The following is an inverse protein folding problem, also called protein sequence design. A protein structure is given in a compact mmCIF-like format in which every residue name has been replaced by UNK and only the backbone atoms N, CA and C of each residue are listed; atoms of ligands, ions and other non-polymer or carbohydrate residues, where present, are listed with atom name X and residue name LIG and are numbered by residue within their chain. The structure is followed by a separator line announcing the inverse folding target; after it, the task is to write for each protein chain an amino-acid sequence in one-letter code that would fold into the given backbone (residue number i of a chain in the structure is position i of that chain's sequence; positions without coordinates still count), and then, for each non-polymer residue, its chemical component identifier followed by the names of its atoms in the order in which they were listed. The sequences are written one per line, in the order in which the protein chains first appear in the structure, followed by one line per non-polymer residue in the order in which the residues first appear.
data_IF_760689095499
#
_entry.id   IF_760689095499
#
_cell.length_a   1.000
_cell.length_b   1.000
_cell.length_c   1.000
_cell.angle_alpha   90.00
_cell.angle_beta   90.00
_cell.angle_gamma   90.00
#
_symmetry.space_group_name_H-M   'P 1'
#
loop_
_entity.id
_entity.type
_entity.pdbx_description
1 polymer ?
#
# COMPACT_ATOMS: atom_id res chain seq x y z
N UNK A 1 6.56 34.22 0.55
CA UNK A 1 5.57 32.84 -0.16
C UNK A 1 5.47 32.04 1.13
N UNK A 2 4.22 31.41 1.50
CA UNK A 2 3.30 30.84 2.52
C UNK A 2 4.06 29.29 2.19
N UNK A 3 5.44 28.91 1.83
CA UNK A 3 5.78 27.15 1.40
C UNK A 3 5.32 26.59 2.78
N UNK A 4 3.99 25.63 2.85
CA UNK A 4 3.04 24.81 3.42
C UNK A 4 2.85 23.27 2.83
N UNK A 5 2.50 22.54 3.95
CA UNK A 5 1.74 21.43 3.43
C UNK A 5 0.29 21.42 2.51
N UNK A 6 0.06 21.32 1.63
CA UNK A 6 -1.51 21.17 0.92
C UNK A 6 -1.56 22.67 0.01
N UNK A 7 -0.31 23.04 -0.53
CA UNK A 7 -0.41 24.41 -1.63
C UNK A 7 1.02 23.83 -2.12
N UNK A 8 2.10 23.36 -1.81
CA UNK A 8 2.72 22.61 -2.38
C UNK A 8 2.74 21.81 -2.87
N UNK A 9 3.52 21.31 -4.40
CA UNK A 9 2.94 20.19 -5.12
C UNK A 9 4.06 19.04 -4.97
N UNK A 10 3.39 17.59 -4.51
CA UNK A 10 4.26 16.98 -4.05
C UNK A 10 5.78 16.54 -4.49
N UNK A 11 5.63 16.93 -5.95
CA UNK A 11 6.68 16.38 -6.76
C UNK A 11 8.01 17.32 -6.99
N UNK A 12 7.45 18.75 -6.36
CA UNK A 12 8.15 19.93 -6.46
C UNK A 12 9.77 19.53 -5.35
N UNK A 13 10.62 20.75 -5.96
CA UNK A 13 11.82 20.16 -5.51
C UNK A 13 12.51 21.07 -4.39
N UNK A 14 10.83 21.46 -3.68
CA UNK A 14 11.36 22.68 -2.59
C UNK A 14 11.83 22.17 -0.98
N UNK A 15 12.27 23.34 -0.52
CA UNK A 15 13.21 22.48 1.06
C UNK A 15 12.19 22.14 1.65
N UNK A 16 10.85 22.06 1.93
CA UNK A 16 9.86 21.41 2.08
C UNK A 16 9.70 19.88 1.83
N UNK A 17 9.56 19.56 0.56
CA UNK A 17 9.26 18.65 0.58
C UNK A 17 10.76 17.67 0.39
N UNK A 18 11.81 18.46 0.47
CA UNK A 18 13.59 17.31 0.15
C UNK A 18 13.76 17.26 1.73
N UNK A 19 13.05 17.70 3.17
CA UNK A 19 13.12 17.65 4.22
C UNK A 19 12.59 16.34 4.46
N UNK A 20 13.74 15.00 5.35
CA UNK A 20 13.79 13.88 6.03
C UNK A 20 13.38 14.52 6.84
N UNK A 21 12.03 13.49 7.63
CA UNK A 21 11.37 13.46 9.01
C UNK A 21 11.66 12.41 9.17
N UNK A 22 12.45 12.31 10.36
CA UNK A 22 13.13 11.26 11.33
C UNK A 22 11.97 10.09 11.58
N UNK A 23 10.56 10.57 11.95
CA UNK A 23 9.51 9.71 12.44
C UNK A 23 8.83 9.06 11.03
N UNK A 24 9.46 9.28 9.76
CA UNK A 24 8.70 9.11 8.81
C UNK A 24 9.52 7.83 8.16
N UNK A 25 10.94 7.41 8.72
CA UNK A 25 11.62 6.56 7.94
C UNK A 25 11.95 5.79 9.23
N UNK A 26 12.03 4.82 8.71
CA UNK A 26 12.80 3.53 9.55
C UNK A 26 14.15 3.21 9.68
N UNK A 27 15.01 3.35 10.34
CA UNK A 27 16.71 3.51 10.58
C UNK A 27 17.28 1.95 10.24
N UNK A 28 16.78 1.16 9.85
CA UNK A 28 17.06 -0.30 9.16
C UNK A 28 16.52 -0.11 7.82
N UNK A 29 16.25 0.96 7.18
CA UNK A 29 15.94 1.05 5.84
C UNK A 29 16.84 1.64 5.20
N UNK A 30 17.54 1.13 4.43
CA UNK A 30 19.02 1.80 3.75
C UNK A 30 18.25 3.05 2.79
N UNK A 31 17.28 2.71 2.29
CA UNK A 31 16.51 4.19 2.14
C UNK A 31 16.25 5.20 2.81
N UNK A 32 16.31 5.34 4.07
CA UNK A 32 15.81 6.30 5.02
C UNK A 32 16.78 7.59 4.91
N UNK A 33 18.21 7.48 4.15
CA UNK A 33 18.91 8.79 4.31
C UNK A 33 18.95 9.37 2.73
N UNK A 34 18.60 8.77 2.22
CA UNK A 34 18.16 9.35 0.17
C UNK A 34 17.66 8.28 -0.46
N UNK A 35 16.78 9.12 -1.68
CA UNK A 35 16.51 8.12 -2.67
C UNK A 35 17.10 8.57 -3.94
N UNK A 36 18.09 7.53 -4.18
CA UNK A 36 18.54 7.88 -5.35
C UNK A 36 17.95 8.10 -6.75
N UNK A 37 17.84 9.63 -7.21
CA UNK A 37 17.07 10.00 -8.33
C UNK A 37 15.81 10.98 -8.09
N UNK A 38 15.76 11.52 -6.97
CA UNK A 38 14.46 12.36 -6.26
C UNK A 38 15.24 13.20 -5.32
N UNK A 39 15.31 14.21 -5.16
CA UNK A 39 16.17 15.23 -3.91
C UNK A 39 15.17 15.05 -2.58
N UNK A 40 13.79 14.66 -2.95
CA UNK A 40 12.68 14.26 -1.93
C UNK A 40 12.96 13.39 -1.24
N UNK A 41 12.37 13.75 0.50
CA UNK A 41 12.21 13.16 1.38
C UNK A 41 11.16 11.81 1.47
N UNK A 42 11.83 11.02 2.07
CA UNK A 42 11.36 9.52 1.68
C UNK A 42 10.48 9.22 3.23
N UNK A 43 9.84 8.17 3.11
CA UNK A 43 8.77 7.43 3.98
C UNK A 43 8.58 6.22 4.26
N UNK A 44 9.12 5.14 5.15
CA UNK A 44 9.01 3.43 5.21
C UNK A 44 7.50 3.13 6.17
N UNK A 45 6.94 4.52 6.46
CA UNK A 45 5.29 4.38 6.99
C UNK A 45 4.62 4.24 6.23
N UNK A 46 3.59 3.37 5.86
CA UNK A 46 2.35 4.05 4.56
C UNK A 46 0.92 3.59 5.19
N UNK A 47 -0.14 4.40 4.51
CA UNK A 47 -1.30 4.07 5.20
C UNK A 47 -2.22 3.42 4.05
N UNK A 48 -2.69 2.69 4.95
CA UNK A 48 -3.83 1.51 4.48
C UNK A 48 -4.86 1.90 3.68
N UNK A 49 -5.10 1.75 2.39
CA UNK A 49 -5.88 2.27 1.26
C UNK A 49 -7.11 1.24 1.30
N UNK A 50 -6.97 -0.10 1.71
CA UNK A 50 -7.68 -1.41 1.41
C UNK A 50 -7.29 -1.99 0.41
N UNK A 51 -8.61 -2.84 -0.18
CA UNK A 51 -8.10 -4.37 0.02
C UNK A 51 -9.03 -4.49 -2.23
N UNK A 52 -8.26 -3.57 -2.63
CA UNK A 52 -8.80 -3.37 -4.30
C UNK A 52 -7.87 -2.89 -5.23
N UNK A 53 -8.17 -2.95 -6.03
CA UNK A 53 -7.47 -1.61 -7.27
C UNK A 53 -8.20 -0.49 -6.67
N UNK A 54 -7.17 0.57 -7.09
CA UNK A 54 -7.72 1.89 -7.56
C UNK A 54 -6.87 2.65 -8.12
N UNK A 55 -7.15 3.45 -9.13
CA UNK A 55 -6.60 4.42 -10.33
C UNK A 55 -6.04 5.43 -9.17
N UNK A 56 -5.07 6.11 -9.97
CA UNK A 56 -4.37 7.39 -9.38
C UNK A 56 -4.93 8.56 -9.37
N UNK A 57 -6.34 8.11 -10.01
CA UNK A 57 -7.26 9.37 -9.72
C UNK A 57 -8.27 9.61 -8.86
N UNK A 58 -8.54 8.20 -8.24
CA UNK A 58 -9.65 8.10 -7.48
C UNK A 58 -9.62 8.05 -5.86
N UNK A 59 -10.65 8.60 -4.84
CA UNK A 59 -10.86 9.02 -3.87
C UNK A 59 -11.23 7.75 -2.76
N UNK A 60 -11.69 6.36 -3.23
CA UNK A 60 -12.44 5.49 -2.41
C UNK A 60 -11.41 4.91 -2.03
N UNK A 61 -11.67 4.20 -0.63
CA UNK A 61 -10.99 3.33 0.26
C UNK A 61 -12.11 2.36 1.04
N UNK A 62 -11.68 1.23 0.87
CA UNK A 62 -11.93 0.46 1.74
C UNK A 62 -11.02 0.87 3.36
N UNK A 63 -9.43 0.89 3.37
CA UNK A 63 -9.02 1.15 4.41
C UNK A 63 -8.92 2.50 5.25
N UNK A 64 -8.56 2.48 6.12
CA UNK A 64 -8.70 3.74 7.15
C UNK A 64 -8.65 5.21 6.15
N UNK A 65 -7.33 4.99 5.14
CA UNK A 65 -7.12 6.26 4.59
C UNK A 65 -7.35 5.95 3.11
N UNK A 66 -7.45 7.50 2.59
CA UNK A 66 -7.88 7.33 0.96
C UNK A 66 -6.90 8.79 0.64
N UNK A 67 -7.12 8.91 -0.94
CA UNK A 67 -6.72 10.20 -1.66
C UNK A 67 -6.77 10.96 -1.37
N UNK A 68 -6.73 12.09 -1.21
CA UNK A 68 -7.56 13.73 -1.23
C UNK A 68 -8.56 13.88 0.55
N UNK A 69 -9.55 14.64 0.41
CA UNK A 69 -10.48 15.21 1.21
C UNK A 69 -11.29 14.44 1.19
N UNK A 70 -11.75 13.39 0.50
CA UNK A 70 -13.26 12.64 0.23
C UNK A 70 -13.16 11.42 1.04
N UNK A 71 -12.22 10.96 1.18
CA UNK A 71 -11.91 9.46 2.37
C UNK A 71 -11.88 9.71 3.93
N UNK A 72 -12.94 10.51 4.26
CA UNK A 72 -13.05 11.11 5.62
C UNK A 72 -13.93 9.64 6.29
N UNK A 73 -13.00 8.82 7.02
CA UNK A 73 -13.89 8.06 8.20
C UNK A 73 -13.64 8.62 9.80
N UNK A 74 -14.92 8.18 10.38
CA UNK A 74 -15.00 8.49 11.87
C UNK A 74 -14.44 7.19 12.46
N UNK A 75 -14.15 7.39 14.16
CA UNK A 75 -13.74 6.19 14.52
C UNK A 75 -15.05 5.11 14.89
N UNK A 76 -16.30 5.48 14.87
CA UNK A 76 -17.52 4.90 14.60
C UNK A 76 -17.78 4.25 13.36
N UNK A 77 -17.11 4.77 11.89
CA UNK A 77 -17.39 4.57 11.00
C UNK A 77 -16.49 3.08 10.70
N UNK A 78 -15.96 2.83 11.27
CA UNK A 78 -14.67 1.36 11.46
C UNK A 78 -15.42 0.84 12.07
N UNK A 79 -16.36 0.27 11.40
CA UNK A 79 -17.54 -0.89 11.50
C UNK A 79 -16.72 -2.53 12.39
N UNK A 80 -15.44 -2.46 10.94
CA UNK A 80 -14.65 -3.54 11.72
C UNK A 80 -14.11 -3.63 12.46
N UNK A 81 -13.84 -2.63 13.55
CA UNK A 81 -12.90 -2.58 14.68
C UNK A 81 -12.02 -2.10 14.68
N UNK A 82 -12.29 -0.79 15.54
CA UNK A 82 -10.40 -0.51 15.46
C UNK A 82 -8.90 -1.26 15.97
N UNK A 83 -9.58 -2.65 16.79
CA UNK A 83 -8.37 -2.93 17.34
C UNK A 83 -8.39 -4.48 16.20
N UNK A 84 -9.21 -4.40 15.02
CA UNK A 84 -8.99 -5.34 13.88
C UNK A 84 -8.83 -4.73 12.59
N UNK A 85 -8.75 -3.35 12.85
CA UNK A 85 -8.16 -2.43 11.53
C UNK A 85 -7.02 -2.05 11.33
N UNK A 86 -6.39 -2.26 10.16
CA UNK A 86 -4.88 -1.78 10.27
C UNK A 86 -4.83 -0.51 9.81
N UNK A 87 -3.98 0.49 10.38
CA UNK A 87 -4.17 2.23 10.08
C UNK A 87 -3.06 2.23 9.15
N UNK A 88 -1.48 1.56 9.51
CA UNK A 88 0.05 1.79 9.22
C UNK A 88 0.79 1.08 9.26
N UNK A 89 1.64 0.51 7.61
CA UNK A 89 2.54 -0.76 8.28
C UNK A 89 4.07 -0.07 7.35
N UNK A 90 4.96 -0.89 7.58
CA UNK A 90 6.15 -1.11 7.04
C UNK A 90 6.05 -0.60 5.48
N UNK A 91 6.65 -0.11 5.19
CA UNK A 91 6.76 -0.50 3.29
C UNK A 91 8.61 -0.45 2.93
N UNK A 92 9.03 -0.95 2.48
CA UNK A 92 10.76 -0.93 2.05
C UNK A 92 10.43 0.59 1.22
N UNK A 93 11.28 1.26 1.42
CA UNK A 93 11.76 2.68 0.38
C UNK A 93 12.30 1.86 -0.95
N UNK A 94 11.60 1.86 -1.59
CA UNK A 94 12.11 1.09 -3.02
C UNK A 94 13.86 1.83 -3.71
N UNK A 95 14.54 0.96 -4.69
CA UNK A 95 15.66 1.06 -4.22
C UNK A 95 15.82 1.15 -6.30
N UNK A 96 16.26 2.44 -6.55
CA UNK A 96 16.19 2.48 -8.34
C UNK A 96 17.29 1.23 -8.37
N UNK A 97 17.04 0.85 -9.81
CA UNK A 97 17.66 -0.09 -10.54
C UNK A 97 17.74 -1.89 -10.04
N UNK A 98 16.82 -1.90 -8.67
CA UNK A 98 16.55 -2.61 -8.13
C UNK A 98 15.81 -3.50 -9.00
N UNK A 99 15.35 -5.51 -8.28
CA UNK A 99 14.34 -5.85 -9.13
C UNK A 99 14.34 -6.95 -8.21
N UNK A 100 14.85 -6.64 -6.48
CA UNK A 100 14.09 -7.69 -5.60
C UNK A 100 12.92 -7.20 -5.62
N UNK A 101 11.82 -8.23 -5.10
CA UNK A 101 10.58 -8.56 -4.70
C UNK A 101 10.80 -7.14 -3.34
N UNK A 102 9.89 -6.43 -2.74
CA UNK A 102 9.50 -5.39 -2.08
C UNK A 102 10.75 -4.42 -2.17
N UNK A 103 11.36 -4.18 -3.17
CA UNK A 103 12.17 -3.15 -3.61
C UNK A 103 12.19 -2.10 -4.93
N UNK A 104 11.54 -3.31 -5.40
CA UNK A 104 10.91 -2.76 -7.10
C UNK A 104 9.46 -2.58 -6.68
N UNK A 105 9.02 -2.18 -8.11
CA UNK A 105 7.61 -2.17 -8.61
C UNK A 105 7.53 -2.21 -10.46
N UNK A 106 6.93 -3.99 -9.95
CA UNK A 106 6.58 -4.16 -11.78
C UNK A 106 5.63 -3.15 -12.60
N UNK A 107 5.95 -2.74 -13.83
CA UNK A 107 5.14 -1.99 -14.22
C UNK A 107 4.61 -2.47 -15.98
N UNK A 108 3.35 -2.22 -16.34
CA UNK A 108 3.00 -2.69 -17.31
C UNK A 108 2.46 -3.76 -17.62
N UNK A 109 1.91 -3.94 -15.92
CA UNK A 109 1.29 -5.49 -16.00
C UNK A 109 -0.22 -5.99 -16.00
N UNK A 110 -1.10 -4.65 -16.74
CA UNK A 110 -2.52 -4.80 -17.46
C UNK A 110 -3.39 -4.95 -16.41
N UNK A 111 -3.07 -4.15 -14.99
CA UNK A 111 -4.47 -4.08 -14.17
C UNK A 111 -5.20 -2.97 -15.14
N UNK A 112 -6.35 -3.57 -14.49
CA UNK A 112 -7.73 -2.93 -14.57
C UNK A 112 -8.37 -2.76 -12.97
N UNK A 113 -9.86 -2.21 -13.28
CA UNK A 113 -10.28 -2.08 -12.55
C UNK A 113 -11.51 -3.83 -11.95
N UNK A 114 -11.18 -4.26 -10.73
CA UNK A 114 -10.85 -5.33 -10.54
C UNK A 114 -10.25 -6.64 -10.69
N UNK A 115 -9.26 -6.46 -11.36
CA UNK A 115 -7.94 -7.34 -11.21
C UNK A 115 -7.50 -7.64 -10.35
N UNK A 116 -7.40 -9.42 -10.36
CA UNK A 116 -7.07 -9.97 -9.68
C UNK A 116 -5.50 -9.85 -9.33
N UNK A 117 -4.88 -9.77 -7.63
CA UNK A 117 -3.51 -9.40 -7.17
C UNK A 117 -2.43 -10.61 -7.67
N UNK A 118 -3.13 -11.71 -8.54
CA UNK A 118 -2.06 -12.90 -8.87
C UNK A 118 -1.34 -12.03 -9.79
N UNK A 119 -1.96 -11.18 -10.42
CA UNK A 119 -0.69 -10.44 -11.92
C UNK A 119 0.41 -9.91 -11.29
N UNK A 120 0.30 -9.85 -10.47
CA UNK A 120 2.06 -9.13 -9.52
C UNK A 120 2.35 -10.06 -9.32
N UNK A 121 1.88 -11.22 -8.55
CA UNK A 121 2.41 -12.27 -8.45
C UNK A 121 3.33 -13.29 -9.45
N UNK A 122 2.66 -12.76 -11.01
CA UNK A 122 2.83 -13.86 -11.94
C UNK A 122 4.81 -12.65 -12.46
N UNK A 123 4.67 -11.56 -11.68
CA UNK A 123 5.68 -11.20 -12.18
C UNK A 123 7.23 -11.42 -11.35
N UNK A 124 6.55 -12.34 -9.95
CA UNK A 124 7.87 -12.68 -9.26
C UNK A 124 8.82 -13.74 -9.91
N UNK A 125 9.77 -13.68 -10.65
CA UNK A 125 11.11 -15.01 -11.01
C UNK A 125 11.02 -15.89 -10.03
N UNK A 126 12.91 -15.96 -10.53
CA UNK A 126 13.61 -16.95 -9.92
C UNK A 126 14.40 -15.78 -8.73
N UNK A 127 14.80 -16.22 -7.47
CA UNK A 127 14.98 -15.63 -6.83
C UNK A 127 14.49 -14.76 -5.86
N UNK A 128 13.51 -14.49 -6.40
CA UNK A 128 12.08 -13.73 -5.81
C UNK A 128 12.74 -11.91 -6.87
N UNK A 129 13.07 -12.13 -7.58
CA UNK A 129 13.51 -11.24 -8.62
C UNK A 129 12.29 -10.63 -9.03
N UNK A 130 11.61 -9.88 -9.71
CA UNK A 130 11.07 -8.51 -11.04
C UNK A 130 10.93 -9.46 -12.00
N UNK A 131 10.41 -9.93 -13.36
CA UNK A 131 10.56 -10.71 -14.38
C UNK A 131 9.90 -9.06 -15.20
N UNK A 132 10.29 -8.91 -16.87
CA UNK A 132 9.78 -7.94 -17.48
C UNK A 132 9.90 -6.76 -16.97
N UNK A 133 9.31 -5.59 -17.61
CA UNK A 133 9.57 -4.48 -16.70
C UNK A 133 9.06 -4.31 -15.57
N UNK A 134 10.30 -2.86 -15.16
CA UNK A 134 10.24 -2.29 -13.50
C UNK A 134 9.97 -1.01 -14.12
N UNK A 135 9.65 -0.32 -13.00
CA UNK A 135 9.30 1.20 -12.81
C UNK A 135 10.11 1.77 -12.69
N UNK A 136 10.46 2.82 -13.34
CA UNK A 136 11.60 4.01 -13.14
C UNK A 136 11.90 4.73 -12.36
N UNK A 137 12.99 5.36 -12.06
CA UNK A 137 13.42 6.45 -11.20
C UNK A 137 11.85 7.38 -10.77
N UNK A 138 11.98 7.82 -9.48
CA UNK A 138 11.10 8.90 -8.99
C UNK A 138 9.43 8.44 -8.74
N UNK A 139 8.85 7.00 -9.34
CA UNK A 139 7.95 6.44 -8.98
C UNK A 139 7.68 5.13 -7.98
N UNK A 140 8.78 4.84 -7.45
CA UNK A 140 8.87 3.94 -6.39
C UNK A 140 8.45 4.58 -5.17
N UNK A 141 8.23 2.92 -4.50
CA UNK A 141 7.36 3.32 -2.77
C UNK A 141 8.33 3.93 -2.29
N UNK A 142 7.61 4.96 -1.52
CA UNK A 142 7.99 5.64 -0.58
C UNK A 142 9.09 6.50 -0.90
N UNK A 143 9.13 7.38 -2.18
CA UNK A 143 10.16 8.36 -2.44
C UNK A 143 9.84 9.59 -1.98
N UNK A 144 8.19 10.09 -1.80
CA UNK A 144 7.77 10.93 -1.42
C UNK A 144 6.78 11.27 -0.35
N UNK A 145 7.22 11.93 0.91
CA UNK A 145 6.28 11.69 2.07
C UNK A 145 5.12 12.24 2.51
N UNK A 146 5.20 13.64 1.12
CA UNK A 146 3.97 14.21 0.88
C UNK A 146 3.33 14.01 0.19
N UNK A 147 2.80 12.80 -0.72
CA UNK A 147 2.52 12.61 -1.90
C UNK A 147 1.09 11.44 -1.70
N UNK A 148 0.00 11.87 -1.75
CA UNK A 148 -0.76 10.97 -1.11
C UNK A 148 -0.52 9.97 -2.39
N UNK A 149 -0.18 9.84 -3.49
CA UNK A 149 -0.76 8.78 -4.67
C UNK A 149 0.00 7.25 -4.18
N UNK A 150 -0.55 6.41 -4.48
CA UNK A 150 -0.44 4.74 -3.88
C UNK A 150 0.81 4.72 -3.82
N UNK A 151 1.64 4.41 -4.58
CA UNK A 151 3.53 4.46 -4.66
C UNK A 151 4.01 5.08 -2.95
N UNK A 152 3.92 6.49 -2.79
CA UNK A 152 4.61 6.92 -2.12
C UNK A 152 4.26 6.96 -0.20
N UNK A 153 2.89 6.88 -0.26
CA UNK A 153 2.15 6.77 1.28
C UNK A 153 1.12 6.01 1.23
N UNK A 154 0.67 5.08 0.37
CA UNK A 154 -0.39 3.92 0.37
C UNK A 154 0.16 2.38 0.11
N UNK A 155 -0.80 1.51 0.79
CA UNK A 155 -0.73 0.30 0.73
C UNK A 155 -1.38 -0.20 0.45
N UNK A 156 -1.94 -1.55 0.47
CA UNK A 156 -3.38 -2.49 0.21
C UNK A 156 -2.76 -4.04 0.54
N UNK A 157 -3.32 -4.34 1.42
CA UNK A 157 -3.43 -5.84 1.80
C UNK A 157 -3.86 -6.80 1.04
N UNK A 158 -3.59 -6.54 -0.26
CA UNK A 158 -4.05 -7.61 -1.51
C UNK A 158 -3.71 -9.17 -1.30
N UNK A 159 -2.07 -8.80 -1.27
CA UNK A 159 -0.72 -9.66 -1.08
C UNK A 159 -0.20 -9.57 0.13
N UNK A 160 0.57 -11.22 0.87
CA UNK A 160 0.88 -11.09 2.40
C UNK A 160 1.84 -10.17 2.17
N UNK A 161 2.55 -10.09 3.58
CA UNK A 161 3.73 -9.09 4.16
C UNK A 161 4.74 -10.05 3.27
N UNK A 162 5.89 -8.42 2.79
CA UNK A 162 7.35 -9.10 2.16
C UNK A 162 6.76 -9.91 0.21
N UNK A 163 4.90 -9.78 0.15
CA UNK A 163 5.07 -9.49 -1.53
C UNK A 163 5.51 -8.37 -2.18
N UNK A 164 5.11 -9.50 -3.97
CA UNK A 164 5.80 -7.99 -4.67
C UNK A 164 4.47 -6.93 -4.73
N UNK A 165 5.06 -5.53 -5.26
CA UNK A 165 4.57 -4.72 -5.51
C UNK A 165 4.60 -4.27 -7.00
N UNK A 166 2.95 -3.99 -7.24
CA UNK A 166 3.31 -3.72 -9.08
C UNK A 166 1.76 -2.76 -9.66
N UNK A 167 2.31 -1.94 -10.83
CA UNK A 167 0.78 -1.55 -11.67
C UNK A 167 1.25 -1.44 -12.88
N UNK A 168 0.29 -0.70 -13.70
CA UNK A 168 0.41 -0.23 -15.21
C UNK A 168 1.67 0.47 -15.12
N UNK A 169 1.49 1.89 -14.21
CA UNK A 169 2.66 2.43 -13.91
C UNK A 169 2.86 2.54 -12.35
N UNK A 170 3.90 3.18 -11.81
CA UNK A 170 4.22 3.31 -10.40
C UNK A 170 3.02 4.50 -9.67
N UNK A 171 2.24 5.20 -10.73
CA UNK A 171 0.93 5.56 -10.18
C UNK A 171 -0.18 4.88 -10.61
N UNK A 172 -0.43 4.44 -11.62
CA UNK A 172 -1.62 4.35 -12.37
C UNK A 172 -1.75 2.88 -12.05
N UNK A 173 -2.60 2.47 -11.47
CA UNK A 173 -3.53 1.35 -11.23
C UNK A 173 -1.83 0.59 -10.35
N UNK A 174 -1.80 0.79 -9.01
CA UNK A 174 -1.03 0.43 -8.30
C UNK A 174 -1.27 0.00 -7.20
N UNK A 175 -1.17 -1.33 -6.39
CA UNK A 175 -0.83 -2.07 -5.32
C UNK A 175 0.62 -2.09 -4.88
N UNK A 176 0.89 -1.36 -3.63
CA UNK A 176 1.92 -1.63 -2.61
C UNK A 176 1.93 -2.31 -1.82
N UNK A 177 2.83 -3.32 -1.49
CA UNK A 177 2.47 -4.55 -0.39
C UNK A 177 3.11 -4.16 0.56
N UNK A 178 2.57 -4.11 2.07
CA UNK A 178 3.61 -4.04 3.14
C UNK A 178 4.96 -4.91 3.15
N UNK A 179 6.27 -4.18 3.12
CA UNK A 179 7.49 -4.47 3.18
C UNK A 179 8.26 -4.16 4.81
N UNK A 180 8.88 -5.21 4.64
CA UNK A 180 9.71 -4.55 5.73
C UNK A 180 11.43 -5.57 6.02
N UNK A 181 12.52 -4.98 6.83
CA UNK A 181 13.72 -5.60 6.56
C UNK A 181 13.62 -6.54 7.88
N UNK A 182 12.26 -6.65 8.62
CA UNK A 182 12.62 -7.50 9.60
C UNK A 182 12.21 -8.70 9.30
N UNK A 183 12.75 -9.72 10.21
CA UNK A 183 12.96 -11.10 9.14
C UNK A 183 11.24 -11.75 9.28
N UNK A 184 10.74 -12.24 8.30
CA UNK A 184 9.69 -13.11 8.88
C UNK A 184 8.23 -12.43 8.44
N UNK A 185 8.19 -10.95 8.69
CA UNK A 185 7.01 -9.90 8.35
C UNK A 185 6.93 -8.58 8.46
N UNK A 186 6.25 -7.91 8.99
CA UNK A 186 6.13 -6.65 9.40
C UNK A 186 5.24 -5.75 10.30
N UNK A 187 6.01 -5.16 10.96
CA UNK A 187 4.83 -4.17 11.85
C UNK A 187 4.13 -3.36 11.37
N UNK A 188 2.50 -3.63 11.76
CA UNK A 188 1.47 -2.89 11.66
C UNK A 188 1.01 -2.05 13.17
N UNK A 189 0.60 -0.32 12.66
CA UNK A 189 -0.05 -0.06 13.60
C UNK A 189 -2.04 -0.13 13.54
N UNK A 190 -2.63 -0.65 14.44
CA UNK A 190 -3.92 -0.83 14.10
C UNK A 190 -4.54 0.68 14.74
N UNK A 191 -5.63 0.63 14.71
CA UNK A 191 -6.31 2.39 14.48
C UNK A 191 -6.95 2.88 16.14
N UNK A 192 -6.65 1.55 16.81
CA UNK A 192 -6.74 2.10 18.29
C UNK A 192 -5.74 2.18 18.67
N UNK A 193 -4.24 2.21 18.11
CA UNK A 193 -2.89 2.85 18.57
C UNK A 193 -2.08 1.53 19.19
N UNK A 194 -2.60 0.62 18.87
CA UNK A 194 -1.81 -1.23 19.11
C UNK A 194 -0.62 -1.20 17.83
N UNK A 195 0.45 -1.87 18.20
CA UNK A 195 1.36 -2.48 17.27
C UNK A 195 1.50 -3.68 17.53
N UNK A 196 1.82 -4.19 16.04
CA UNK A 196 1.53 -5.71 16.17
C UNK A 196 2.70 -6.35 14.78
N UNK A 197 3.43 -7.61 15.18
CA UNK A 197 4.20 -7.74 14.13
C UNK A 197 3.12 -8.98 13.72
N UNK A 198 3.09 -9.00 12.48
CA UNK A 198 2.39 -9.73 11.07
C UNK A 198 3.12 -10.53 10.49
N UNK A 199 3.33 -11.86 11.11
CA UNK A 199 4.13 -12.63 9.70
C UNK A 199 3.59 -12.76 8.23
N UNK A 200 4.73 -12.88 7.64
CA UNK A 200 4.70 -12.96 6.13
C UNK A 200 3.79 -14.23 5.72
N UNK A 201 3.84 -14.94 6.66
CA UNK A 201 2.73 -16.42 6.45
C UNK A 201 1.18 -16.27 7.16
N UNK A 202 0.70 -15.32 7.13
CA UNK A 202 -0.60 -15.11 7.23
C UNK A 202 -1.71 -15.20 6.25
N UNK A 203 -2.89 -15.84 6.73
CA UNK A 203 -3.67 -16.04 5.48
C UNK A 203 -3.60 -15.11 4.85
N UNK A 204 -3.84 -14.74 3.55
CA UNK A 204 -4.04 -13.61 2.66
C UNK A 204 -4.65 -14.12 1.25
N UNK A 205 -5.72 -15.20 1.65
CA UNK A 205 -6.60 -15.41 1.14
C UNK A 205 -6.02 -16.20 -0.52
N UNK A 206 -7.32 -16.34 -1.52
CA UNK A 206 -6.92 -17.24 -2.71
C UNK A 206 -6.13 -15.71 -3.85
N UNK A 207 -5.51 -15.58 -4.38
CA UNK A 207 -4.54 -14.02 -4.85
C UNK A 207 -5.32 -14.14 -6.15
N UNK A 208 -5.89 -15.31 -6.62
CA UNK A 208 -6.62 -15.15 -7.95
C UNK A 208 -7.97 -15.10 -7.86
N UNK A 209 -8.56 -14.69 -7.19
CA UNK A 209 -9.87 -14.40 -6.54
C UNK A 209 -10.18 -12.19 -6.59
N UNK A 210 -10.66 -12.28 -6.64
CA UNK A 210 -11.69 -10.54 -6.72
C UNK A 210 -12.38 -10.22 -5.77
N UNK A 211 -12.86 -8.72 -5.69
CA UNK A 211 -13.99 -8.50 -4.97
C UNK A 211 -15.93 -9.24 -5.63
N UNK A 212 -15.06 -9.20 -6.89
CA UNK A 212 -15.94 -9.96 -7.93
C UNK A 212 -16.84 -11.36 -7.89
N UNK A 213 -15.58 -11.94 -7.31
CA UNK A 213 -15.71 -13.30 -6.73
C UNK A 213 -16.72 -13.53 -5.84
N UNK A 214 -17.07 -12.40 -5.11
CA UNK A 214 -17.75 -12.18 -3.31
C UNK A 214 -19.13 -12.74 -3.70
N UNK A 215 -19.78 -13.67 -3.19
CA UNK A 215 -21.68 -13.86 -3.06
C UNK A 215 -21.85 -12.63 -2.66
N UNK A 216 -21.09 -11.51 -1.72
CA UNK A 216 -22.09 -10.36 -1.29
C UNK A 216 -22.15 -9.27 -2.77
N UNK A 217 -21.44 -9.36 -3.36
CA UNK A 217 -20.64 -8.03 -4.95
C UNK A 217 -22.32 -8.48 -5.97
N UNK A 218 -23.10 -7.41 -5.47
CA UNK A 218 -24.09 -7.16 -5.93
C UNK A 218 -24.10 -6.94 -7.62
N UNK A 219 -23.06 -6.67 -8.37
CA UNK A 219 -22.50 -6.47 -9.67
C UNK A 219 -22.32 -4.88 -9.20
N UNK A 220 -21.51 -4.03 -10.67
CA UNK A 220 -21.27 -2.62 -10.69
C UNK A 220 -20.06 -2.33 -10.27
N UNK A 221 -19.61 -1.53 -9.80
CA UNK A 221 -18.12 -0.90 -9.84
C UNK A 221 -17.55 -1.98 -8.89
N UNK A 222 -16.24 -3.05 -9.30
CA UNK A 222 -15.48 -3.33 -7.79
C UNK A 222 -15.09 -2.14 -6.50
N UNK A 223 -15.18 -0.89 -6.18
CA UNK A 223 -14.78 -0.34 -5.56
C UNK A 223 -16.05 0.26 -4.75
N UNK A 224 -17.08 -0.04 -5.08
CA UNK A 224 -18.27 0.35 -4.37
C UNK A 224 -18.40 -0.79 -3.69
N UNK A 225 -17.84 -2.25 -3.63
CA UNK A 225 -17.60 -3.20 -2.61
C UNK A 225 -18.26 -2.83 -0.95
N UNK A 226 -18.43 -3.46 -0.07
CA UNK A 226 -18.93 -3.22 1.13
C UNK A 226 -18.90 -4.03 2.18
N UNK A 227 -18.34 -5.21 1.39
CA UNK A 227 -18.53 -6.73 2.41
C UNK A 227 -17.14 -7.54 2.40
N UNK A 228 -17.44 -9.03 3.04
CA UNK A 228 -15.85 -9.60 3.56
C UNK A 228 -14.51 -9.58 2.47
N UNK A 229 -13.58 -9.55 3.07
CA UNK A 229 -12.54 -9.27 1.60
C UNK A 229 -12.31 -11.10 1.09
N UNK A 230 -11.93 -10.92 0.12
CA UNK A 230 -11.26 -12.10 -0.96
C UNK A 230 -10.48 -12.34 -0.21
N UNK A 231 -9.41 -11.56 0.42
CA UNK A 231 -7.57 -12.01 0.81
C UNK A 231 -7.15 -11.89 2.01
N UNK A 232 -8.97 -13.28 2.86
CA UNK A 232 -8.36 -13.90 4.02
C UNK A 232 -8.22 -13.11 5.39
N UNK A 233 -7.93 -13.42 6.26
CA UNK A 233 -7.37 -12.23 7.60
C UNK A 233 -6.51 -11.29 7.33
N UNK A 234 -5.66 -11.31 6.42
CA UNK A 234 -4.53 -10.28 5.99
C UNK A 234 -6.09 -9.38 5.21
N UNK A 235 -6.39 -9.38 3.93
CA UNK A 235 -7.26 -8.51 3.54
C UNK A 235 -8.61 -7.76 4.52
N UNK A 236 -9.09 -8.56 5.51
CA UNK A 236 -10.16 -8.71 5.96
C UNK A 236 -9.44 -7.45 7.22
N UNK A 237 -8.32 -7.66 8.03
CA UNK A 237 -7.51 -6.77 8.78
C UNK A 237 -7.69 -5.41 7.98
N UNK A 238 -7.33 -5.12 6.57
CA UNK A 238 -7.38 -4.28 5.89
C UNK A 238 -8.47 -2.97 5.65
N UNK A 239 -9.63 -3.80 6.09
CA UNK A 239 -11.19 -2.93 5.64
C UNK A 239 -11.42 -2.33 6.69
N UNK A 240 -12.01 -1.35 6.86
CA UNK A 240 -12.27 -0.35 7.87
C UNK A 240 -14.24 -0.90 8.29
N UNK A 241 -14.92 -1.42 7.30
CA UNK A 241 -16.12 -1.85 7.00
C UNK A 241 -16.57 -3.12 6.24
N UNK A 242 -15.80 -3.98 6.51
CA UNK A 242 -15.85 -5.35 5.33
C UNK A 242 -16.93 -6.31 6.10
N UNK A 243 -17.43 -6.53 7.50
CA UNK A 243 -18.37 -6.96 8.49
C UNK A 243 -17.69 -8.55 8.68
N UNK A 244 -16.34 -8.51 8.76
CA UNK A 244 -15.52 -9.78 8.49
C UNK A 244 -15.45 -9.43 10.63
N UNK A 245 -15.87 -10.38 11.14
CA UNK A 245 -15.05 -10.55 12.95
C UNK A 245 -13.89 -11.47 12.81
N UNK A 246 -12.35 -10.57 12.69
CA UNK A 246 -10.98 -11.33 12.39
C UNK A 246 -10.41 -10.41 13.63
N UNK A 247 -9.84 -11.52 14.17
CA UNK A 247 -8.59 -11.20 15.28
C UNK A 247 -7.55 -12.24 14.90
N UNK A 248 -6.57 -10.72 15.39
CA UNK A 248 -4.67 -11.26 14.76
C UNK A 248 -4.88 -12.48 15.60
N UNK A 249 -3.95 -13.49 15.07
CA UNK A 249 -3.29 -14.56 15.23
C UNK A 249 -2.83 -14.54 16.64
#
# INVERSE_FOLDING_TARGET
MNTHIGIERPWHNTQLLRTTIPTFVCPSDPGSSSVHGSDLGPISYQANRGDYWLDWNWWESRGVFGRGNTANKTFAGITDGTSNTMMISEVKIGVSGSRRVTEALASNVGAYNGAPPSICLARVGLDRMLTGDIQGPGWLPGWRWADAITPYTLWHPMLPPNGPSCGNSGESWAIVTASSYHPGGVNVLMVDGSVNFIAETIDAGDPTRTVQDMPQFGGGNPQDYAGPSPYGVWGALGSAFGGESVQLP
#
